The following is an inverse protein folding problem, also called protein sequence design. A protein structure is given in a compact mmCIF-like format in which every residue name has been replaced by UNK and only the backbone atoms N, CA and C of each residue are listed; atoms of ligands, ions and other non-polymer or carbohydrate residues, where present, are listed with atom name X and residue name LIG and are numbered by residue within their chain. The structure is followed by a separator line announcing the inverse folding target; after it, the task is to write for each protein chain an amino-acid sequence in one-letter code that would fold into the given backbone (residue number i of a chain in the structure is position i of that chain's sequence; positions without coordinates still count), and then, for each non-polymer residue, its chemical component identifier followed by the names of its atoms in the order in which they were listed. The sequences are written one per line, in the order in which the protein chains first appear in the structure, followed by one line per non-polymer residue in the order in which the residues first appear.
data_IF_772546241932
#
_entry.id   IF_772546241932
#
_cell.length_a   1.000
_cell.length_b   1.000
_cell.length_c   1.000
_cell.angle_alpha   90.00
_cell.angle_beta   90.00
_cell.angle_gamma   90.00
#
_symmetry.space_group_name_H-M   'P 1'
#
loop_
_entity.id
_entity.type
_entity.pdbx_description
1 polymer ?
#
# COMPACT_ATOMS: atom_id res chain seq x y z
N UNK A 1 -12.12 -0.85 -9.29
CA UNK A 1 -11.81 0.11 -8.41
C UNK A 1 -11.08 1.07 -8.95
N UNK A 2 -11.66 2.54 -8.62
CA UNK A 2 -10.78 3.64 -9.38
C UNK A 2 -9.60 4.06 -8.17
N UNK A 3 -8.34 4.74 -8.66
CA UNK A 3 -7.76 5.08 -7.38
C UNK A 3 -8.55 6.67 -7.05
N UNK A 4 -8.69 7.07 -6.08
CA UNK A 4 -8.91 8.61 -5.82
C UNK A 4 -7.79 9.20 -5.72
N UNK A 5 -7.70 9.94 -7.47
CA UNK A 5 -5.94 10.46 -7.21
C UNK A 5 -6.01 12.09 -6.29
N UNK A 6 -7.49 12.34 -6.07
CA UNK A 6 -7.16 13.82 -5.33
C UNK A 6 -7.02 12.59 -3.71
N UNK A 7 -7.22 11.87 -3.54
CA UNK A 7 -7.24 11.27 -1.82
C UNK A 7 -5.69 11.55 -1.67
N UNK A 8 -5.16 10.64 -2.94
CA UNK A 8 -3.84 10.38 -2.56
C UNK A 8 -2.72 11.98 -2.79
N UNK A 9 -3.02 12.74 -3.51
CA UNK A 9 -3.00 13.79 -3.78
C UNK A 9 -3.08 15.17 -2.35
N UNK A 10 -3.38 14.60 -1.64
CA UNK A 10 -4.57 15.33 -0.46
C UNK A 10 -3.86 14.63 1.26
N UNK A 11 -2.65 13.46 0.41
CA UNK A 11 -2.11 12.85 1.84
C UNK A 11 -1.19 14.14 2.86
N UNK A 12 -1.73 14.17 3.94
CA UNK A 12 -0.68 15.26 4.56
C UNK A 12 0.45 13.95 4.80
N UNK A 13 1.51 14.80 5.47
CA UNK A 13 3.31 14.64 5.64
C UNK A 13 4.11 13.97 4.46
N UNK A 14 5.07 13.28 4.29
CA UNK A 14 5.88 12.60 3.73
C UNK A 14 5.15 12.07 2.72
N UNK A 15 4.76 12.27 1.51
CA UNK A 15 4.71 11.48 0.58
C UNK A 15 5.36 10.97 -0.20
N UNK A 16 6.93 10.35 0.45
CA UNK A 16 7.97 9.77 0.07
C UNK A 16 8.06 8.40 0.58
N UNK A 17 7.53 8.45 2.03
CA UNK A 17 7.64 7.73 3.39
C UNK A 17 6.73 6.88 3.01
N UNK A 18 5.45 7.33 2.69
CA UNK A 18 4.02 6.62 2.27
C UNK A 18 4.43 5.72 1.23
N UNK A 19 5.07 6.24 0.25
CA UNK A 19 5.11 5.44 -1.27
C UNK A 19 6.13 4.72 -0.67
N UNK A 20 7.43 4.38 0.20
CA UNK A 20 8.34 3.28 0.42
C UNK A 20 7.53 2.83 1.61
N UNK A 21 6.01 2.75 2.44
CA UNK A 21 5.27 1.45 3.17
C UNK A 21 4.68 0.79 2.54
N UNK A 22 4.08 1.68 1.20
CA UNK A 22 3.45 1.34 -0.06
C UNK A 22 4.06 -0.10 -0.62
N UNK A 23 5.00 0.29 -0.79
CA UNK A 23 5.66 -0.20 -1.99
C UNK A 23 6.43 -2.01 -0.73
N UNK A 24 6.74 -1.54 0.65
CA UNK A 24 7.20 -2.77 1.34
C UNK A 24 5.66 -3.51 1.76
N UNK A 25 4.52 -2.32 1.60
CA UNK A 25 3.54 -3.80 1.80
C UNK A 25 2.65 -4.36 0.60
N UNK A 26 3.40 -3.46 -0.78
CA UNK A 26 3.03 -4.92 -1.87
C UNK A 26 3.86 -5.60 -1.75
N UNK A 27 6.07 -5.91 -1.28
CA UNK A 27 6.16 -6.89 -1.48
C UNK A 27 5.82 -7.64 -0.22
N UNK A 28 4.91 -7.75 0.93
CA UNK A 28 4.71 -8.49 2.08
C UNK A 28 2.91 -8.97 1.28
N UNK A 29 2.31 -8.61 0.25
CA UNK A 29 1.69 -9.38 -0.20
C UNK A 29 1.54 -10.47 -1.15
N UNK A 30 2.91 -9.76 -2.04
CA UNK A 30 3.25 -10.53 -2.93
C UNK A 30 3.64 -11.99 -2.40
N UNK A 31 4.89 -11.79 -1.73
CA UNK A 31 5.28 -12.99 -0.52
C UNK A 31 4.53 -14.13 0.09
N UNK A 32 2.94 -13.46 0.78
CA UNK A 32 1.95 -14.14 1.34
C UNK A 32 1.03 -15.01 0.09
N UNK A 33 1.46 -14.32 -1.25
CA UNK A 33 0.40 -15.41 -2.50
C UNK A 33 0.74 -15.51 -3.57
N UNK A 34 2.34 -16.41 -3.20
CA UNK A 34 3.33 -17.44 -3.85
C UNK A 34 4.42 -16.00 -5.43
N UNK A 35 4.61 -15.03 -4.64
CA UNK A 35 4.71 -13.82 -5.14
C UNK A 35 3.94 -13.19 -6.64
N UNK A 36 2.57 -13.74 -6.44
CA UNK A 36 2.09 -13.28 -7.45
C UNK A 36 1.38 -11.96 -7.45
N UNK A 37 1.57 -11.11 -8.54
CA UNK A 37 1.07 -9.34 -8.85
C UNK A 37 -0.46 -9.01 -8.84
N UNK A 38 -1.20 -10.15 -8.95
CA UNK A 38 -2.63 -9.76 -8.41
C UNK A 38 -2.78 -10.94 -7.48
N UNK A 39 -4.03 -10.44 -6.99
CA UNK A 39 -4.88 -11.43 -6.26
C UNK A 39 -6.20 -10.67 -5.92
N UNK A 40 -6.83 -12.50 -5.49
CA UNK A 40 -8.57 -12.08 -6.16
C UNK A 40 -9.07 -11.32 -4.70
N UNK A 41 -9.51 -10.36 -4.94
CA UNK A 41 -10.53 -8.88 -4.08
C UNK A 41 -12.25 -9.18 -4.03
N UNK A 42 -12.57 -10.96 -4.63
CA UNK A 42 -14.02 -11.04 -4.11
C UNK A 42 -13.93 -12.28 -5.08
N UNK A 43 -15.30 -12.87 -5.59
CA UNK A 43 -15.40 -14.13 -6.13
C UNK A 43 -14.91 -14.62 -7.82
N UNK A 44 -14.93 -13.17 -8.10
CA UNK A 44 -14.62 -13.04 -10.02
C UNK A 44 -13.73 -12.08 -10.00
N UNK A 45 -12.90 -11.91 -9.43
CA UNK A 45 -12.28 -10.12 -9.72
C UNK A 45 -10.71 -10.25 -9.11
N UNK A 46 -9.94 -10.46 -9.95
CA UNK A 46 -8.40 -10.36 -9.22
C UNK A 46 -7.96 -8.60 -9.51
N UNK A 47 -7.75 -7.73 -8.50
CA UNK A 47 -6.79 -6.67 -8.54
C UNK A 47 -5.30 -6.64 -8.63
N UNK A 48 -4.77 -6.20 -9.21
CA UNK A 48 -2.97 -5.94 -8.61
C UNK A 48 -2.67 -5.13 -7.29
N UNK A 49 -2.03 -6.17 -6.58
CA UNK A 49 -1.19 -5.95 -5.10
C UNK A 49 -0.79 -4.22 -5.22
N UNK A 50 -0.60 -3.45 -6.18
CA UNK A 50 -0.41 -1.77 -6.42
C UNK A 50 -1.71 -1.68 -5.29
N UNK A 51 -2.73 -1.61 -6.16
CA UNK A 51 -3.92 -0.89 -6.24
C UNK A 51 -4.63 -1.27 -4.48
N UNK A 52 -4.89 -2.41 -4.54
CA UNK A 52 -4.59 -3.35 -3.02
C UNK A 52 -3.87 -2.48 -2.07
N UNK A 53 -2.92 -2.42 -1.74
CA UNK A 53 -1.72 -1.21 -0.83
C UNK A 53 -2.59 -0.36 -1.00
N UNK A 54 -2.50 0.34 -1.97
CA UNK A 54 -2.77 1.48 -1.68
C UNK A 54 -3.71 2.12 -0.64
N UNK A 55 -5.32 1.45 -1.63
CA UNK A 55 -6.16 1.35 -0.69
C UNK A 55 -6.32 0.95 0.26
N UNK A 56 -5.40 -0.08 1.13
CA UNK A 56 -5.50 -0.11 2.54
C UNK A 56 -4.72 0.80 3.15
N UNK A 57 -3.90 1.22 2.86
CA UNK A 57 -3.05 2.72 3.19
C UNK A 57 -4.07 3.66 3.46
N UNK A 58 -4.83 4.17 2.54
CA UNK A 58 -5.60 5.28 2.26
C UNK A 58 -6.59 4.82 3.17
N UNK A 59 -7.45 3.66 3.04
CA UNK A 59 -8.34 3.54 4.46
C UNK A 59 -7.97 3.10 6.01
N UNK A 60 -6.90 3.39 5.93
CA UNK A 60 -6.77 2.94 7.26
C UNK A 60 -5.94 2.12 8.20
N UNK A 61 -6.59 0.69 6.89
CA UNK A 61 -6.35 -1.00 7.39
C UNK A 61 -4.95 -1.29 7.89
N UNK A 62 -4.07 -0.65 7.41
CA UNK A 62 -2.32 -0.78 7.47
C UNK A 62 -1.71 0.56 8.12
N UNK A 63 -1.33 0.49 9.49
CA UNK A 63 -0.50 1.43 9.65
C UNK A 63 0.84 0.97 9.24
N UNK A 64 1.22 2.02 9.29
CA UNK A 64 3.15 2.18 9.31
C UNK A 64 3.58 2.99 10.09
N UNK A 65 4.87 2.43 10.73
CA UNK A 65 5.84 3.58 11.90
C UNK A 65 6.98 3.56 10.86
N UNK A 66 7.90 4.02 10.73
CA UNK A 66 8.93 4.37 10.36
C UNK A 66 10.40 4.82 11.65
N UNK A 67 11.03 3.93 11.84
CA UNK A 67 12.14 4.12 13.27
C UNK A 67 12.95 5.29 12.68
N UNK A 68 12.57 6.04 13.52
CA UNK A 68 13.38 7.39 14.14
C UNK A 68 15.01 7.10 13.91
N UNK A 69 15.75 7.11 13.06
CA UNK A 69 17.08 7.04 13.06
C UNK A 69 17.62 8.02 14.29
N UNK A 70 17.72 7.53 15.27
CA UNK A 70 18.70 7.99 16.11
C UNK A 70 20.13 8.61 15.45
N UNK A 71 20.15 9.77 15.29
CA UNK A 71 21.82 9.92 14.73
C UNK A 71 22.40 10.02 16.02
N UNK A 72 23.52 8.86 15.93
CA UNK A 72 24.55 8.71 16.36
C UNK A 72 25.46 9.40 15.81
#
# INVERSE_FOLDING_TARGET
MGIPLDEILSLEGNKYEKTAAVIKYIRFLAQKNDDQLEIPVGRNRNEKLTLVAMNDILKGKVSYELEDIQDE
#
